data_IF_632363751928
#
_entry.id   IF_632363751928
#
_cell.length_a   1.000
_cell.length_b   1.000
_cell.length_c   1.000
_cell.angle_alpha   90.00
_cell.angle_beta   90.00
_cell.angle_gamma   90.00
#
_symmetry.space_group_name_H-M   'P 1'
#
loop_
_entity.id
_entity.type
_entity.pdbx_description
1 polymer ?
#
# COMPACT_ATOMS: atom_id res chain seq x y z
N UNK A 1 -58.63 21.38 4.63
CA UNK A 1 -58.22 20.32 5.39
C UNK A 1 -57.07 21.45 5.45
N UNK A 2 -56.24 21.18 6.92
CA UNK A 2 -54.56 21.82 6.89
C UNK A 2 -53.92 20.04 7.81
N UNK A 3 -53.33 20.07 7.05
CA UNK A 3 -52.27 18.44 7.96
C UNK A 3 -51.40 19.43 8.51
N UNK A 4 -51.00 19.10 9.63
CA UNK A 4 -49.90 19.10 10.46
C UNK A 4 -48.44 18.23 9.81
N UNK A 5 -47.86 19.52 9.90
CA UNK A 5 -46.25 19.36 9.42
C UNK A 5 -45.49 19.24 10.83
N UNK A 6 -44.54 17.73 10.61
CA UNK A 6 -44.16 17.23 11.90
C UNK A 6 -42.84 17.73 11.58
N UNK A 7 -41.71 18.85 11.72
CA UNK A 7 -40.81 19.00 11.40
C UNK A 7 -39.42 18.08 12.64
N UNK A 8 -38.86 17.39 11.70
CA UNK A 8 -38.08 16.87 12.34
C UNK A 8 -36.74 17.60 11.93
N UNK A 9 -36.48 17.09 13.62
CA UNK A 9 -35.64 18.58 13.93
C UNK A 9 -34.23 17.29 13.45
N UNK A 10 -33.47 18.06 12.59
CA UNK A 10 -32.13 16.96 12.26
C UNK A 10 -30.95 17.08 13.68
N UNK A 11 -31.01 15.67 14.46
CA UNK A 11 -30.07 16.08 15.43
C UNK A 11 -28.34 16.06 14.94
N UNK A 12 -27.73 17.37 14.62
CA UNK A 12 -26.58 17.46 14.36
C UNK A 12 -25.60 16.44 15.11
N UNK A 13 -25.00 15.79 14.63
CA UNK A 13 -23.94 14.42 15.05
C UNK A 13 -23.01 15.81 15.88
N UNK A 14 -22.33 15.51 17.17
CA UNK A 14 -21.36 16.62 17.57
C UNK A 14 -20.27 15.98 16.85
N UNK A 15 -19.79 17.11 16.54
CA UNK A 15 -18.41 16.90 15.88
C UNK A 15 -17.08 16.46 16.30
N UNK A 16 -17.20 16.06 17.92
CA UNK A 16 -16.21 15.79 18.50
C UNK A 16 -15.55 14.26 18.38
N UNK A 17 -16.18 13.52 17.16
CA UNK A 17 -15.91 12.55 16.79
C UNK A 17 -15.09 12.10 15.68
N UNK A 18 -15.01 13.09 14.90
CA UNK A 18 -14.14 13.43 13.50
C UNK A 18 -12.60 13.00 14.14
N UNK A 19 -12.28 11.68 14.16
CA UNK A 19 -10.95 11.70 14.20
C UNK A 19 -10.50 12.51 12.71
N UNK A 20 -9.35 13.38 12.91
CA UNK A 20 -9.07 14.37 11.94
C UNK A 20 -9.13 13.53 10.73
N UNK A 21 -9.55 13.33 9.51
CA UNK A 21 -9.07 12.59 7.97
C UNK A 21 -8.23 13.27 7.31
N UNK A 22 -7.06 14.26 8.09
CA UNK A 22 -5.91 14.43 7.77
C UNK A 22 -5.01 13.52 7.81
N UNK A 23 -4.56 13.20 6.42
CA UNK A 23 -3.22 12.35 6.33
C UNK A 23 -2.23 12.30 7.26
N UNK A 24 -1.55 11.34 7.98
CA UNK A 24 -0.33 11.99 8.62
C UNK A 24 0.81 12.86 8.52
N UNK A 25 1.17 13.73 8.89
CA UNK A 25 2.10 14.35 8.10
C UNK A 25 3.46 13.78 7.69
N UNK A 26 3.68 13.62 6.00
CA UNK A 26 5.12 13.45 5.89
C UNK A 26 6.27 13.96 6.58
N UNK A 27 7.19 13.36 7.53
CA UNK A 27 7.89 13.92 8.46
C UNK A 27 9.11 13.68 7.95
N UNK A 28 9.30 12.52 6.54
CA UNK A 28 10.46 11.98 5.99
C UNK A 28 11.18 13.33 4.83
N UNK A 29 12.64 13.03 4.61
CA UNK A 29 12.65 14.00 3.33
C UNK A 29 12.63 13.78 2.10
N UNK A 30 12.32 12.21 1.53
CA UNK A 30 11.41 11.56 0.70
C UNK A 30 12.89 11.24 -0.25
N UNK A 31 14.29 10.33 0.54
CA UNK A 31 15.07 9.96 -0.45
C UNK A 31 15.06 8.58 -0.07
N UNK A 32 14.42 8.04 0.75
CA UNK A 32 14.51 6.16 0.77
C UNK A 32 15.67 6.17 1.96
N UNK A 33 16.36 6.93 2.37
CA UNK A 33 17.40 6.69 3.21
C UNK A 33 16.70 6.42 5.00
N UNK A 34 15.69 6.99 5.12
CA UNK A 34 15.17 7.21 6.49
C UNK A 34 14.02 6.00 6.74
N UNK A 35 14.63 5.58 7.75
CA UNK A 35 14.19 4.11 8.46
C UNK A 35 14.23 3.89 9.63
N UNK A 36 12.81 3.10 9.77
CA UNK A 36 11.73 2.67 8.38
C UNK A 36 10.81 3.70 7.99
N UNK A 37 10.53 3.47 7.02
CA UNK A 37 9.60 5.07 6.39
C UNK A 37 8.23 4.69 6.71
N UNK A 38 7.74 5.78 6.82
CA UNK A 38 6.29 6.24 6.58
C UNK A 38 5.42 5.28 5.60
N UNK A 39 4.35 4.63 6.13
CA UNK A 39 3.43 3.88 5.53
C UNK A 39 3.27 4.70 4.12
N UNK A 40 2.53 6.11 4.34
CA UNK A 40 2.22 6.94 3.48
C UNK A 40 2.96 7.09 2.17
N UNK A 41 4.41 7.11 2.62
CA UNK A 41 5.29 7.37 1.81
C UNK A 41 6.09 6.11 0.93
N UNK A 42 5.43 4.89 1.54
CA UNK A 42 5.48 3.65 0.50
C UNK A 42 4.01 3.71 -0.34
N UNK A 43 2.54 3.95 -0.07
CA UNK A 43 2.04 4.01 -0.80
C UNK A 43 2.27 4.95 -1.79
N UNK A 44 2.81 6.35 -2.27
CA UNK A 44 2.93 7.51 -2.82
C UNK A 44 4.14 6.74 -3.84
N UNK A 45 5.29 5.82 -3.47
CA UNK A 45 5.96 5.34 -4.26
C UNK A 45 5.66 4.38 -5.27
N UNK A 46 4.84 3.43 -4.51
CA UNK A 46 4.40 2.27 -5.82
C UNK A 46 3.41 3.05 -6.15
N UNK A 47 2.63 3.41 -5.54
CA UNK A 47 1.59 4.80 -6.62
C UNK A 47 1.85 5.14 -7.82
N UNK A 48 3.24 5.85 -7.70
CA UNK A 48 4.09 6.57 -8.64
C UNK A 48 4.52 5.16 -10.21
N UNK A 49 4.79 4.42 -9.14
CA UNK A 49 5.33 2.75 -10.12
C UNK A 49 4.20 1.80 -10.70
N UNK A 50 3.00 2.25 -10.71
CA UNK A 50 1.46 1.97 -11.13
C UNK A 50 1.56 0.26 -10.88
N UNK A 51 1.88 0.46 -9.69
CA UNK A 51 1.97 -0.56 -9.19
C UNK A 51 1.07 -0.89 -6.81
N UNK A 52 0.70 0.43 -6.77
CA UNK A 52 -0.06 0.36 -5.65
C UNK A 52 -0.87 -0.55 -4.99
N UNK A 53 -0.98 -2.05 -5.64
CA UNK A 53 -1.60 -3.12 -4.83
C UNK A 53 -1.14 -3.62 -4.12
N UNK A 54 0.86 -3.64 -4.82
CA UNK A 54 1.72 -3.90 -3.22
C UNK A 54 2.44 -3.42 -2.50
N UNK A 55 1.75 -2.11 -2.19
CA UNK A 55 2.49 -1.31 -1.14
C UNK A 55 2.33 -2.00 -0.02
N UNK A 56 1.19 -2.28 0.51
CA UNK A 56 1.11 -2.91 1.72
C UNK A 56 1.52 -4.05 1.89
N UNK A 57 1.57 -5.19 0.74
CA UNK A 57 1.90 -6.35 1.40
C UNK A 57 3.70 -5.91 1.46
N UNK A 58 4.01 -5.02 0.58
CA UNK A 58 6.16 -4.71 1.15
C UNK A 58 5.92 -4.33 2.29
N UNK A 59 4.70 -3.22 2.59
CA UNK A 59 4.80 -2.87 4.00
C UNK A 59 5.44 -3.35 5.01
N UNK A 60 4.25 -4.34 5.05
CA UNK A 60 3.98 -5.63 6.20
C UNK A 60 5.30 -6.58 6.61
N UNK A 61 5.20 -6.78 4.90
CA UNK A 61 6.56 -8.09 4.93
C UNK A 61 7.88 -7.91 5.71
N UNK A 62 8.21 -6.26 4.97
CA UNK A 62 9.23 -5.45 6.48
C UNK A 62 9.17 -5.51 7.42
N UNK A 63 7.84 -4.84 8.12
CA UNK A 63 7.53 -4.31 9.32
C UNK A 63 7.85 -5.53 10.27
N UNK A 64 7.45 -6.52 9.63
CA UNK A 64 7.54 -7.90 10.48
C UNK A 64 9.17 -8.75 10.60
N UNK A 65 9.67 -7.66 9.40
CA UNK A 65 10.83 -8.55 9.70
C UNK A 65 12.08 -7.58 10.70
N UNK A 66 10.91 -6.43 10.70
CA UNK A 66 11.96 -5.33 11.93
C UNK A 66 12.90 -4.21 10.77
N UNK A 67 12.67 -4.37 9.48
CA UNK A 67 13.05 -3.54 8.20
C UNK A 67 14.93 -4.06 8.64
N UNK A 68 14.51 -5.49 8.83
CA UNK A 68 16.49 -5.99 9.33
C UNK A 68 16.45 -6.82 8.61
N UNK A 69 17.77 -7.64 7.76
CA UNK A 69 18.02 -8.41 6.98
C UNK A 69 17.78 -10.04 8.11
N UNK A 70 17.85 -11.34 7.26
CA UNK A 70 17.64 -12.81 8.28
C UNK A 70 19.25 -12.45 9.00
N UNK A 71 20.26 -11.84 8.90
CA UNK A 71 21.37 -11.83 9.56
C UNK A 71 21.23 -10.86 10.96
N UNK A 72 20.20 -9.80 11.07
CA UNK A 72 20.02 -8.80 12.03
C UNK A 72 20.80 -7.63 11.44
N UNK A 73 21.09 -7.15 10.00
CA UNK A 73 21.56 -5.86 9.96
C UNK A 73 20.27 -4.80 9.39
N UNK A 74 20.38 -4.11 9.71
CA UNK A 74 19.77 -3.18 9.60
C UNK A 74 19.31 -2.62 8.18
N UNK A 75 18.43 -2.79 7.01
CA UNK A 75 18.51 -2.05 5.90
C UNK A 75 18.45 -0.12 5.75
N UNK A 76 19.31 0.08 5.28
CA UNK A 76 19.60 1.57 5.01
C UNK A 76 18.84 2.37 4.19
N UNK A 77 18.00 1.52 3.10
CA UNK A 77 17.08 2.27 1.91
C UNK A 77 16.17 1.75 1.40
N UNK A 78 14.94 2.08 1.92
CA UNK A 78 13.87 1.31 1.49
C UNK A 78 13.06 1.35 0.05
N UNK A 79 13.90 2.33 -0.24
CA UNK A 79 13.16 2.54 -1.94
C UNK A 79 14.40 1.90 -2.94
N UNK A 80 15.18 1.45 -2.28
CA UNK A 80 16.20 0.11 -3.10
C UNK A 80 15.05 -1.31 -2.63
N UNK A 81 14.79 -1.52 -1.39
CA UNK A 81 14.01 -2.69 -1.22
C UNK A 81 12.65 -2.69 -2.16
N UNK A 82 12.36 -1.39 -2.40
CA UNK A 82 10.92 -1.43 -3.09
C UNK A 82 10.92 -1.30 -4.49
N UNK A 83 12.72 -1.18 -4.83
CA UNK A 83 12.37 -1.10 -6.32
C UNK A 83 12.98 -2.81 -6.75
N UNK A 84 13.60 -3.80 -6.07
CA UNK A 84 13.94 -4.95 -6.28
C UNK A 84 12.61 -5.88 -5.88
N UNK A 85 11.68 -5.42 -4.88
CA UNK A 85 10.20 -6.06 -4.57
C UNK A 85 9.41 -5.43 -5.86
N UNK A 86 9.40 -4.43 -6.76
CA UNK A 86 8.76 -4.67 -7.84
C UNK A 86 9.64 -4.96 -9.25
N UNK A 87 10.33 -5.30 -9.34
CA UNK A 87 11.01 -6.41 -9.89
C UNK A 87 10.68 -7.39 -10.06
N UNK A 88 10.70 -8.12 -9.44
CA UNK A 88 11.04 -9.61 -8.60
C UNK A 88 9.32 -9.83 -8.98
N UNK A 89 8.42 -9.00 -8.47
CA UNK A 89 7.03 -8.96 -8.58
C UNK A 89 6.58 -9.12 -10.20
N UNK A 90 7.08 -7.84 -11.20
CA UNK A 90 7.09 -8.20 -12.50
C UNK A 90 7.63 -9.88 -13.48
N UNK A 91 8.47 -9.93 -13.01
CA UNK A 91 9.13 -11.24 -13.64
C UNK A 91 8.52 -12.21 -13.07
N UNK A 92 7.93 -12.03 -11.98
CA UNK A 92 6.95 -13.33 -11.65
C UNK A 92 5.42 -13.28 -12.43
N UNK A 93 4.93 -12.62 -12.43
CA UNK A 93 3.76 -12.18 -13.51
C UNK A 93 3.97 -12.57 -14.73
N UNK A 94 5.51 -12.49 -15.43
CA UNK A 94 6.08 -12.80 -16.85
C UNK A 94 5.84 -14.18 -17.12
N UNK A 95 6.76 -15.21 -15.99
CA UNK A 95 6.45 -16.33 -15.91
C UNK A 95 5.57 -16.87 -15.74
N UNK A 96 4.53 -16.50 -15.09
CA UNK A 96 3.02 -17.10 -14.51
C UNK A 96 2.61 -17.29 -16.06
N UNK A 97 2.38 -15.90 -16.76
CA UNK A 97 1.79 -15.59 -18.15
C UNK A 97 1.98 -16.77 -19.16
N UNK A 98 3.61 -17.23 -19.11
CA UNK A 98 4.70 -18.35 -19.71
C UNK A 98 3.62 -19.74 -19.90
N UNK A 99 3.89 -19.88 -18.11
CA UNK A 99 3.53 -21.14 -18.24
C UNK A 99 2.06 -21.25 -18.15
N UNK A 100 1.26 -20.48 -17.84
CA UNK A 100 -0.22 -20.47 -18.60
C UNK A 100 -0.32 -21.02 -19.43
N UNK A 101 0.44 -19.83 -20.39
CA UNK A 101 0.14 -20.12 -22.03
C UNK A 101 0.57 -21.58 -22.43
N UNK A 102 2.15 -21.48 -21.76
CA UNK A 102 2.38 -23.64 -22.22
C UNK A 102 1.84 -24.30 -21.77
N UNK A 103 0.51 -24.21 -20.74
CA UNK A 103 -0.42 -25.16 -19.79
C UNK A 103 -1.45 -25.40 -21.03
N UNK A 104 -2.16 -24.13 -21.48
CA UNK A 104 -3.26 -23.72 -22.37
C UNK A 104 -3.13 -24.71 -24.03
N UNK A 105 -1.52 -24.70 -24.20
CA UNK A 105 -1.05 -25.56 -25.54
C UNK A 105 -0.91 -26.79 -25.19
N UNK A 106 -0.34 -27.05 -24.29
CA UNK A 106 -0.59 -28.62 -23.81
C UNK A 106 -2.02 -29.67 -23.87
N UNK A 107 -2.90 -28.73 -23.27
CA UNK A 107 -4.01 -28.92 -23.53
C UNK A 107 -5.14 -29.26 -24.64
N UNK A 108 -4.58 -28.36 -26.08
CA UNK A 108 -5.06 -28.30 -26.88
C UNK A 108 -4.78 -29.06 -28.22
N UNK A 109 -3.28 -29.73 -28.06
CA UNK A 109 -2.84 -30.67 -28.96
C UNK A 109 -2.87 -31.97 -28.17
#
# INVERSE_FOLDING_TARGET
>A
MQFPTIKRKAKRIPTEQRIPAQPEPICQNGFGTEMPPQKRLVEIYFDQKEIGAQAETFFDHYEKANWRSRKGTPFRNWKLLAAEWIFNYEQEKKLQKRQRDNALYKMAN
#
